data_IF_420423308092
#
_entry.id   IF_420423308092
#
_cell.length_a   1.000
_cell.length_b   1.000
_cell.length_c   1.000
_cell.angle_alpha   90.00
_cell.angle_beta   90.00
_cell.angle_gamma   90.00
#
_symmetry.space_group_name_H-M   'P 1'
#
loop_
_entity.id
_entity.type
_entity.pdbx_description
1 polymer ?
#
# COMPACT_ATOMS: atom_id res chain seq x y z
N UNK A 1 -4.40 12.69 6.76
CA UNK A 1 -3.29 11.68 7.36
C UNK A 1 -1.99 12.74 6.98
N UNK A 2 -1.96 13.67 7.23
CA UNK A 2 -1.05 14.54 7.01
C UNK A 2 0.32 14.22 7.64
N UNK A 3 1.40 14.12 7.21
CA UNK A 3 2.47 13.62 7.64
C UNK A 3 2.89 12.58 8.58
N UNK A 4 1.94 11.76 8.19
CA UNK A 4 2.00 10.18 9.17
C UNK A 4 2.72 9.18 8.15
N UNK A 5 3.24 9.57 7.08
CA UNK A 5 4.34 8.88 6.24
C UNK A 5 5.39 9.38 5.85
N UNK A 6 6.13 11.02 6.74
CA UNK A 6 7.19 11.29 6.57
C UNK A 6 8.16 10.70 6.42
N UNK A 7 8.33 9.99 7.82
CA UNK A 7 9.78 9.55 8.05
C UNK A 7 9.71 8.03 6.72
N UNK A 8 9.55 7.82 5.80
CA UNK A 8 9.19 6.54 5.41
C UNK A 8 9.87 7.07 3.59
N UNK A 9 11.15 6.19 3.62
CA UNK A 9 12.07 6.92 2.54
C UNK A 9 11.06 6.62 1.23
N UNK A 10 10.24 5.39 1.23
CA UNK A 10 9.37 4.83 0.00
C UNK A 10 7.88 4.87 0.92
N UNK A 11 7.21 5.74 0.08
CA UNK A 11 5.61 5.65 0.84
C UNK A 11 4.64 4.94 -0.34
N UNK A 12 4.05 4.29 0.10
CA UNK A 12 3.04 3.26 -0.26
C UNK A 12 1.81 3.06 0.08
N UNK A 13 0.53 3.42 -0.52
CA UNK A 13 -0.97 3.50 -0.11
C UNK A 13 -1.59 2.41 -1.37
N UNK A 14 -2.13 1.31 -0.73
CA UNK A 14 -2.78 0.46 -1.32
C UNK A 14 -4.48 0.53 -1.13
N UNK A 15 -5.03 0.29 -1.92
CA UNK A 15 -6.54 0.09 -1.42
C UNK A 15 -7.53 -0.31 -2.54
N UNK A 16 -8.66 -1.24 -2.26
CA UNK A 16 -9.36 -1.60 -3.00
C UNK A 16 -10.74 -1.03 -3.25
N UNK A 17 -11.17 -0.56 -4.56
CA UNK A 17 -12.35 0.35 -4.37
C UNK A 17 -13.40 -0.60 -4.70
N UNK A 18 -13.19 -1.89 -4.94
CA UNK A 18 -14.18 -2.67 -4.65
C UNK A 18 -14.98 -2.60 -3.14
N UNK A 19 -13.58 -2.97 -2.50
CA UNK A 19 -13.97 -3.22 -1.32
C UNK A 19 -14.52 -1.91 -0.39
N UNK A 20 -13.99 -0.87 -0.88
CA UNK A 20 -14.49 0.76 -0.37
C UNK A 20 -16.25 0.74 -0.91
N UNK A 21 -16.53 0.70 -1.62
CA UNK A 21 -17.78 0.44 -2.24
C UNK A 21 -18.83 -0.33 -1.36
N UNK A 22 -18.45 -1.60 -1.14
CA UNK A 22 -18.60 -2.61 -0.48
C UNK A 22 -19.37 -2.21 1.12
N UNK A 23 -18.24 -1.60 1.68
CA UNK A 23 -18.30 -1.07 2.51
C UNK A 23 -19.06 0.61 3.26
N UNK A 24 -19.46 1.11 1.96
CA UNK A 24 -20.14 2.06 1.95
C UNK A 24 -19.43 3.16 2.24
N UNK A 25 -17.91 3.37 1.98
CA UNK A 25 -17.00 4.62 2.51
C UNK A 25 -17.18 5.33 1.48
N UNK A 26 -16.92 6.24 1.18
CA UNK A 26 -16.89 7.67 -0.13
C UNK A 26 -15.55 7.04 -0.72
N UNK A 27 -15.65 7.11 -2.16
CA UNK A 27 -14.84 6.96 -2.99
C UNK A 27 -13.94 7.39 -2.67
N UNK A 28 -12.26 7.04 -2.53
CA UNK A 28 -10.76 7.82 -2.45
C UNK A 28 -10.70 7.95 -3.60
N UNK A 29 -10.56 8.72 -4.15
CA UNK A 29 -9.56 9.43 -5.68
C UNK A 29 -8.18 9.10 -5.30
N UNK A 30 -7.59 8.61 -6.08
CA UNK A 30 -6.29 8.12 -5.96
C UNK A 30 -5.09 9.40 -6.42
N UNK A 31 -5.80 10.14 -7.23
CA UNK A 31 -4.73 11.25 -7.49
C UNK A 31 -4.69 12.52 -6.10
N UNK A 32 -5.76 12.34 -5.61
CA UNK A 32 -6.35 13.42 -4.21
C UNK A 32 -5.20 12.94 -3.18
N UNK A 33 -4.92 11.53 -3.04
CA UNK A 33 -3.86 11.04 -1.75
C UNK A 33 -2.77 11.61 -1.63
N UNK A 34 -1.90 11.85 -2.67
CA UNK A 34 -0.73 12.32 -3.03
C UNK A 34 -0.52 14.07 -1.75
N UNK A 35 -1.86 14.62 -2.27
CA UNK A 35 -2.19 16.08 -1.82
C UNK A 35 -2.71 15.75 -0.27
N UNK A 36 -3.47 15.13 0.02
CA UNK A 36 -3.98 14.68 1.52
C UNK A 36 -2.57 14.02 2.60
N UNK A 37 -1.99 13.17 2.15
CA UNK A 37 -0.80 12.88 2.72
C UNK A 37 0.71 13.76 2.97
N UNK A 38 0.29 14.67 1.39
CA UNK A 38 1.44 15.54 1.63
C UNK A 38 2.82 15.40 1.23
N UNK A 39 2.69 14.11 0.25
CA UNK A 39 3.49 13.20 -0.14
C UNK A 39 3.22 13.73 -1.77
N UNK A 40 4.07 14.17 -2.61
CA UNK A 40 3.67 14.06 -3.78
C UNK A 40 4.21 13.05 -4.87
N UNK A 41 5.48 12.29 -3.97
CA UNK A 41 6.02 11.13 -4.37
C UNK A 41 5.11 9.54 -3.77
N UNK A 42 3.88 9.95 -3.10
CA UNK A 42 3.56 8.98 -2.28
C UNK A 42 2.88 7.73 -4.11
N UNK A 43 2.93 6.46 -3.38
CA UNK A 43 2.56 5.62 -4.63
C UNK A 43 1.07 5.23 -4.28
N UNK A 44 0.31 5.07 -5.04
CA UNK A 44 -1.06 4.79 -5.10
C UNK A 44 -1.46 3.53 -5.64
N UNK A 45 -1.96 2.42 -5.34
CA UNK A 45 -1.93 1.27 -5.76
C UNK A 45 -3.58 0.85 -5.56
N UNK A 46 -4.59 0.32 -7.12
CA UNK A 46 -5.44 0.15 -6.82
C UNK A 46 -5.83 -1.20 -6.43
N UNK A 47 -4.65 -2.49 -7.24
CA UNK A 47 -4.76 -3.48 -8.11
C UNK A 47 -3.74 -4.23 -6.94
N UNK A 48 -4.13 -5.04 -6.19
CA UNK A 48 -3.17 -6.48 -5.26
C UNK A 48 -1.80 -6.69 -6.32
N UNK A 49 -2.03 -6.80 -7.54
CA UNK A 49 -0.80 -7.06 -8.63
C UNK A 49 -0.42 -6.12 -8.81
N UNK A 50 -0.57 -4.89 -8.85
CA UNK A 50 0.60 -3.97 -8.96
C UNK A 50 1.02 -3.66 -7.54
N UNK A 51 0.40 -3.91 -6.55
CA UNK A 51 1.07 -3.90 -5.13
C UNK A 51 2.31 -5.25 -4.95
N UNK A 52 1.86 -6.41 -5.08
CA UNK A 52 2.91 -7.37 -5.21
C UNK A 52 3.90 -7.34 -6.19
N UNK A 53 4.10 -6.80 -7.23
CA UNK A 53 4.92 -6.52 -8.55
C UNK A 53 6.34 -5.11 -7.19
N UNK A 54 5.27 -3.96 -7.27
CA UNK A 54 6.10 -3.48 -6.32
C UNK A 54 6.81 -4.30 -5.55
N UNK A 55 5.89 -4.34 -4.38
CA UNK A 55 7.18 -5.21 -3.39
C UNK A 55 7.59 -6.24 -3.64
N UNK A 56 7.98 -6.64 -5.08
CA UNK A 56 8.87 -7.91 -5.36
C UNK A 56 10.06 -6.96 -5.75
N UNK A 57 10.02 -5.61 -6.04
CA UNK A 57 11.11 -4.99 -6.63
C UNK A 57 12.12 -4.30 -5.43
N UNK A 58 11.13 -3.99 -3.92
CA UNK A 58 11.83 -3.44 -3.07
C UNK A 58 12.99 -4.47 -2.60
N UNK A 59 13.93 -3.35 -2.00
CA UNK A 59 14.59 -3.93 -1.21
C UNK A 59 14.42 -4.56 -0.20
N UNK A 60 14.87 -5.93 -0.03
CA UNK A 60 14.79 -6.76 1.39
C UNK A 60 15.70 -6.81 2.15
N UNK A 61 16.80 -6.39 1.76
CA UNK A 61 17.93 -6.42 2.81
C UNK A 61 18.09 -4.82 3.78
N UNK A 62 18.29 -4.80 4.92
CA UNK A 62 17.82 -3.89 5.47
C UNK A 62 17.13 -2.35 5.17
N UNK A 63 15.78 -3.02 5.49
CA UNK A 63 14.29 -2.39 5.12
C UNK A 63 13.47 -2.69 5.58
N UNK A 64 13.11 -2.27 6.18
CA UNK A 64 11.69 -1.99 7.56
C UNK A 64 10.24 -2.03 6.59
N UNK A 65 9.77 -2.52 6.59
CA UNK A 65 8.17 -2.25 6.31
C UNK A 65 7.26 -2.90 6.96
N UNK A 66 6.86 -1.77 6.71
CA UNK A 66 5.20 -1.52 7.58
C UNK A 66 4.11 -1.51 7.01
N UNK A 67 3.36 -2.88 6.59
CA UNK A 67 1.86 -3.00 6.27
C UNK A 67 0.93 -2.65 6.66
N UNK A 68 0.31 -1.75 6.43
CA UNK A 68 -1.20 -1.45 7.40
C UNK A 68 -2.28 -1.40 6.18
N UNK A 69 -3.14 -2.49 6.56
CA UNK A 69 -4.88 -2.83 5.99
C UNK A 69 -5.83 -2.71 7.23
N UNK A 70 -7.05 -2.61 6.55
CA UNK A 70 -8.22 -2.23 7.23
C UNK A 70 -8.76 -3.89 7.06
N UNK A 71 -7.99 -4.70 6.11
CA UNK A 71 -8.46 -6.13 5.51
C UNK A 71 -7.53 -7.17 5.26
N UNK A 72 -7.54 -7.59 4.10
CA UNK A 72 -6.99 -9.15 3.64
C UNK A 72 -5.92 -8.66 2.66
N UNK A 73 -5.71 -7.49 2.46
CA UNK A 73 -5.11 -7.33 1.12
C UNK A 73 -5.78 -7.90 -0.74
N UNK A 74 -6.98 -8.45 -0.62
CA UNK A 74 -7.41 -8.90 -1.44
C UNK A 74 -7.11 -10.53 -1.80
N UNK A 75 -6.11 -10.97 -0.43
CA UNK A 75 -6.10 -12.35 -0.10
C UNK A 75 -4.35 -12.20 -0.70
N UNK A 76 -3.52 -11.69 -0.41
CA UNK A 76 -2.13 -11.07 -0.76
C UNK A 76 -1.46 -12.19 -0.07
N UNK A 77 -0.62 -13.22 -0.35
CA UNK A 77 0.01 -13.84 0.30
C UNK A 77 1.63 -13.54 0.15
N UNK A 78 1.37 -12.77 1.46
CA UNK A 78 2.68 -11.86 2.17
C UNK A 78 3.98 -13.16 2.07
N UNK A 79 3.70 -14.50 2.82
CA UNK A 79 4.89 -15.12 2.95
C UNK A 79 5.96 -15.52 1.86
N UNK A 80 5.49 -15.57 0.88
CA UNK A 80 5.52 -15.09 -0.65
C UNK A 80 6.57 -14.26 -1.46
N UNK A 81 5.89 -12.86 -0.70
CA UNK A 81 7.18 -12.04 -0.89
C UNK A 81 8.05 -12.05 0.36
N UNK A 82 8.14 -12.59 1.53
CA UNK A 82 9.03 -12.48 2.39
C UNK A 82 10.35 -13.33 2.07
N UNK A 83 9.80 -14.59 1.26
CA UNK A 83 10.50 -15.32 1.03
C UNK A 83 11.28 -16.58 2.73
N UNK A 84 10.50 -16.22 3.81
CA UNK A 84 10.55 -17.38 4.48
C UNK A 84 10.27 -18.52 3.69
N UNK A 85 11.36 -19.41 2.97
CA UNK A 85 11.30 -20.68 3.11
C UNK A 85 11.27 -21.09 4.90
N UNK A 86 10.49 -21.81 5.07
CA UNK A 86 10.22 -22.49 6.00
C UNK A 86 11.44 -23.64 5.89
#
# INVERSE_FOLDING_TARGET
YQNTLDLADVACVYFSPHTLKMKKRPPLDPEKLPDFFGRPDLKVFTSPDDLAVFLSQMPKAHANWLLMSSGTFDGLDFGALTGESA
#
